data_IF_459852769400
#
_entry.id   IF_459852769400
#
_cell.length_a   1.000
_cell.length_b   1.000
_cell.length_c   1.000
_cell.angle_alpha   90.00
_cell.angle_beta   90.00
_cell.angle_gamma   90.00
#
_symmetry.space_group_name_H-M   'P 1'
#
loop_
_entity.id
_entity.type
_entity.pdbx_description
1 polymer ?
#
# COMPACT_ATOMS: atom_id res chain seq x y z
N UNK A 1 0.03 -14.47 -4.76
CA UNK A 1 -0.06 -13.15 -4.87
C UNK A 1 0.34 -11.96 -3.53
N UNK A 2 0.96 -11.37 -3.97
CA UNK A 2 1.80 -9.96 -3.34
C UNK A 2 0.65 -9.39 -2.11
N UNK A 3 1.30 -9.42 -1.18
CA UNK A 3 0.37 -8.50 -0.24
C UNK A 3 0.75 -7.13 -0.19
N UNK A 4 0.55 -6.11 0.22
CA UNK A 4 0.39 -5.28 1.00
C UNK A 4 1.83 -5.06 0.77
N UNK A 5 2.83 -5.22 2.27
CA UNK A 5 3.63 -5.79 2.76
C UNK A 5 4.91 -6.04 1.67
N UNK A 6 4.66 -6.92 0.57
CA UNK A 6 5.39 -7.03 -0.63
C UNK A 6 5.60 -6.41 -1.45
N UNK A 7 4.39 -5.87 -1.50
CA UNK A 7 4.34 -4.58 -2.76
C UNK A 7 5.05 -3.08 -2.24
N UNK A 8 5.47 -3.05 -0.98
CA UNK A 8 6.33 -2.21 -0.74
C UNK A 8 7.92 -2.67 -0.42
N UNK A 9 7.74 -3.84 -0.31
CA UNK A 9 9.58 -5.02 -0.39
C UNK A 9 9.76 -4.35 1.78
N UNK A 10 8.92 -4.36 2.81
CA UNK A 10 8.85 -4.31 3.92
C UNK A 10 8.33 -5.83 4.82
N UNK A 11 8.88 -5.93 5.78
CA UNK A 11 8.24 -6.53 6.85
C UNK A 11 7.06 -6.53 7.20
N UNK A 12 6.77 -7.30 7.32
CA UNK A 12 4.76 -7.36 8.29
C UNK A 12 5.52 -5.99 9.36
N UNK A 13 6.30 -6.21 10.56
CA UNK A 13 6.79 -5.79 11.52
C UNK A 13 7.17 -4.15 11.36
N UNK A 14 7.53 -4.15 10.03
CA UNK A 14 7.81 -2.53 9.54
C UNK A 14 7.11 -1.19 10.39
N UNK A 15 7.99 -0.52 10.82
CA UNK A 15 7.08 0.77 11.42
C UNK A 15 7.03 1.28 10.48
N UNK A 16 6.00 2.44 10.95
CA UNK A 16 5.87 3.38 9.95
C UNK A 16 6.55 4.23 9.11
N UNK A 17 7.42 4.78 9.82
CA UNK A 17 8.44 5.67 9.03
C UNK A 17 9.37 4.32 7.60
N UNK A 18 9.17 3.43 8.19
CA UNK A 18 9.84 2.19 7.51
C UNK A 18 9.05 1.93 6.03
N UNK A 19 8.00 2.29 6.32
CA UNK A 19 7.01 2.02 5.58
C UNK A 19 6.62 3.20 4.79
N UNK A 20 7.45 4.11 5.05
CA UNK A 20 6.77 5.68 4.51
C UNK A 20 7.76 5.59 3.07
N UNK A 21 9.27 5.62 4.14
CA UNK A 21 10.47 5.59 3.40
C UNK A 21 10.35 4.51 2.11
N UNK A 22 9.72 3.29 2.50
CA UNK A 22 10.10 2.20 0.83
C UNK A 22 8.79 2.95 0.02
N UNK A 23 7.72 3.59 0.75
CA UNK A 23 6.86 3.93 -0.53
C UNK A 23 7.46 5.24 -1.16
N UNK A 24 7.96 6.18 -0.23
CA UNK A 24 8.74 7.28 -1.16
C UNK A 24 9.77 7.07 -2.38
N UNK A 25 10.43 5.43 -2.02
CA UNK A 25 11.41 4.66 -2.66
C UNK A 25 10.86 4.25 -3.86
N UNK A 26 9.82 3.48 -3.78
CA UNK A 26 9.68 3.40 -4.78
C UNK A 26 8.59 4.20 -5.85
N UNK A 27 8.20 5.17 -5.15
CA UNK A 27 7.46 6.08 -5.55
C UNK A 27 8.22 7.11 -7.02
N UNK A 28 9.22 6.98 -6.34
CA UNK A 28 10.48 7.64 -7.16
C UNK A 28 10.63 7.11 -8.34
N UNK A 29 10.98 5.46 -7.71
CA UNK A 29 11.54 4.60 -9.39
C UNK A 29 10.39 4.49 -10.22
N UNK A 30 9.33 4.70 -9.84
CA UNK A 30 7.74 4.52 -10.84
C UNK A 30 7.23 5.35 -11.10
N UNK A 31 7.57 6.63 -11.15
CA UNK A 31 6.89 7.71 -11.65
C UNK A 31 7.14 7.93 -12.98
N UNK A 32 5.92 8.80 -13.51
CA UNK A 32 6.46 8.28 -15.13
C UNK A 32 7.70 8.92 -15.62
N UNK A 33 7.92 10.31 -15.07
CA UNK A 33 9.08 10.96 -15.29
C UNK A 33 10.49 10.07 -15.74
N UNK A 34 10.29 9.06 -14.97
CA UNK A 34 11.31 7.99 -14.84
C UNK A 34 11.40 6.85 -15.25
N UNK A 35 10.01 6.44 -15.16
CA UNK A 35 9.73 5.29 -15.97
C UNK A 35 8.15 5.21 -16.37
N UNK A 36 8.19 5.77 -18.18
CA UNK A 36 7.03 5.94 -18.89
C UNK A 36 6.36 4.81 -18.84
N UNK A 37 6.91 3.22 -18.74
CA UNK A 37 6.07 2.44 -18.93
C UNK A 37 4.43 1.77 -18.25
N UNK A 38 3.80 1.10 -19.32
CA UNK A 38 2.77 1.16 -18.58
C UNK A 38 2.62 -0.06 -17.05
N UNK A 39 3.90 -0.79 -17.20
CA UNK A 39 3.88 -1.70 -16.25
C UNK A 39 4.33 -0.88 -14.51
N UNK A 40 4.84 0.19 -15.25
CA UNK A 40 5.37 0.99 -14.07
C UNK A 40 4.20 1.88 -13.18
N UNK A 41 2.97 2.41 -14.47
CA UNK A 41 2.43 3.00 -13.70
C UNK A 41 0.91 1.78 -13.02
N UNK A 42 0.76 0.42 -13.70
CA UNK A 42 0.41 -0.77 -12.79
C UNK A 42 0.72 -0.68 -11.29
N UNK A 43 2.07 -1.00 -11.32
CA UNK A 43 2.78 -0.96 -9.59
C UNK A 43 2.79 0.21 -9.05
N UNK A 44 2.63 1.45 -9.53
CA UNK A 44 2.98 2.61 -9.07
C UNK A 44 1.22 2.91 -8.39
N UNK A 45 0.03 2.34 -8.78
CA UNK A 45 -1.26 2.57 -8.45
C UNK A 45 -1.11 1.10 -6.97
N UNK A 46 -0.15 0.26 -7.27
CA UNK A 46 -0.55 -0.93 -6.29
C UNK A 46 0.66 -0.19 -5.07
N UNK A 47 1.15 0.25 -5.36
CA UNK A 47 2.61 1.17 -4.67
C UNK A 47 1.45 1.74 -3.13
N UNK A 48 0.76 2.88 -4.55
CA UNK A 48 0.24 4.03 -3.27
C UNK A 48 -0.99 3.40 -2.60
N UNK A 49 -1.70 2.31 -3.71
CA UNK A 49 -2.83 1.87 -2.35
C UNK A 49 -2.19 0.89 -1.43
N UNK A 50 -1.33 0.16 -1.64
CA UNK A 50 -0.47 -0.62 -0.45
C UNK A 50 -0.25 0.81 0.70
N UNK A 51 0.63 1.65 0.40
CA UNK A 51 0.78 2.84 1.28
C UNK A 51 -0.57 3.35 2.03
N UNK A 52 -1.75 3.41 1.14
CA UNK A 52 -3.13 4.20 1.92
C UNK A 52 -3.13 2.99 3.06
N UNK A 53 -3.23 1.88 3.03
CA UNK A 53 -3.60 0.85 4.17
C UNK A 53 -2.36 0.77 5.40
N UNK A 54 -1.14 0.44 4.94
CA UNK A 54 -0.43 0.35 5.68
C UNK A 54 0.33 1.72 6.89
N UNK A 55 -0.30 3.27 5.96
CA UNK A 55 0.10 4.00 6.48
C UNK A 55 -0.88 4.35 7.64
N UNK A 56 -2.04 3.96 7.82
CA UNK A 56 -3.03 4.09 8.28
C UNK A 56 -3.18 3.28 9.85
N UNK A 57 -2.97 3.37 10.94
CA UNK A 57 -3.25 2.66 11.79
C UNK A 57 -4.46 1.63 11.72
N UNK A 58 -5.36 2.40 11.82
CA UNK A 58 -6.69 1.43 11.98
C UNK A 58 -6.64 0.23 10.27
N UNK A 59 -6.67 1.51 9.43
CA UNK A 59 -6.45 0.27 8.19
C UNK A 59 -5.40 -0.93 8.35
N UNK A 60 -4.32 -0.41 8.65
CA UNK A 60 -2.97 -1.30 8.33
C UNK A 60 -3.53 -2.89 9.99
N UNK A 61 -4.41 -2.18 11.32
CA UNK A 61 -5.08 -3.09 11.60
C UNK A 61 -5.93 -4.00 11.21
N UNK A 62 -6.52 -3.77 10.58
CA UNK A 62 -8.13 -4.33 9.98
C UNK A 62 -7.42 -5.36 8.88
N UNK A 63 -6.32 -4.74 7.98
CA UNK A 63 -5.83 -5.78 6.65
C UNK A 63 -4.92 -6.84 7.83
N UNK A 64 -4.12 -6.64 8.73
CA UNK A 64 -3.40 -7.35 9.34
C UNK A 64 -4.37 -8.92 10.17
N UNK A 65 -5.56 -8.19 10.71
CA UNK A 65 -6.22 -8.93 10.88
C UNK A 65 -7.07 -10.13 9.96
N UNK A 66 -7.13 -9.69 8.41
CA UNK A 66 -7.72 -10.18 7.72
C UNK A 66 -9.19 -10.39 7.05
N UNK A 67 -9.54 -11.04 5.97
CA UNK A 67 -10.72 -10.82 5.34
C UNK A 67 -11.80 -10.25 6.35
N UNK A 68 -11.98 -11.60 7.24
CA UNK A 68 -13.35 -11.44 8.43
C UNK A 68 -13.31 -9.71 9.02
N UNK A 69 -12.18 -10.01 9.38
CA UNK A 69 -12.30 -8.26 10.61
C UNK A 69 -12.32 -7.51 9.03
N UNK A 70 -12.22 -7.65 7.73
CA UNK A 70 -11.94 -6.63 6.97
C UNK A 70 -13.22 -6.44 6.17
N UNK A 71 -14.36 -7.17 7.10
CA UNK A 71 -15.66 -6.88 6.05
C UNK A 71 -16.52 -5.32 6.08
N UNK A 72 -16.01 -4.65 7.24
CA UNK A 72 -16.02 -3.13 7.79
C UNK A 72 -15.26 -2.42 7.05
N UNK A 73 -14.21 -3.19 7.25
CA UNK A 73 -13.66 -1.95 6.01
C UNK A 73 -13.80 -1.80 4.72
N UNK A 74 -14.73 -2.30 4.08
CA UNK A 74 -15.00 -2.46 2.96
C UNK A 74 -16.23 -1.66 2.27
N UNK A 75 -16.98 -0.76 3.65
CA UNK A 75 -17.70 0.00 3.68
C UNK A 75 -17.07 1.13 3.93
N UNK A 76 -15.95 1.31 4.53
CA UNK A 76 -15.18 2.69 4.53
C UNK A 76 -14.97 2.70 3.27
N UNK A 77 -14.20 2.13 2.45
CA UNK A 77 -13.63 2.30 1.57
C UNK A 77 -14.67 3.25 0.32
N UNK A 78 -15.57 2.84 0.66
CA UNK A 78 -16.63 3.76 -0.24
C UNK A 78 -16.64 5.11 0.29
N UNK A 79 -16.78 5.15 1.28
CA UNK A 79 -16.45 6.33 1.99
C UNK A 79 -15.11 6.93 1.84
N UNK A 80 -14.31 6.86 1.76
CA UNK A 80 -13.34 7.38 1.15
C UNK A 80 -13.10 8.17 0.45
N UNK A 81 -13.95 7.90 -0.49
CA UNK A 81 -13.40 8.90 -1.95
C UNK A 81 -15.06 10.12 -1.76
#
# INVERSE_FOLDING_TARGET
MADHYEVLGVERTATPEEIKRAYRKLARELHPDVNPSAEASERFKEVTHAYDVLSDPRERQQYDLGPQAGFGGGANFGGFS
#
